data_IF_232931109263
#
_entry.id   IF_232931109263
#
_cell.length_a   1.000
_cell.length_b   1.000
_cell.length_c   1.000
_cell.angle_alpha   90.00
_cell.angle_beta   90.00
_cell.angle_gamma   90.00
#
_symmetry.space_group_name_H-M   'P 1'
#
loop_
_entity.id
_entity.type
_entity.pdbx_description
1 polymer ?
#
# COMPACT_ATOMS: atom_id res chain seq x y z
N UNK A 1 21.55 49.08 5.86
CA UNK A 1 20.26 48.89 5.54
C UNK A 1 20.71 47.99 3.69
N UNK A 2 19.45 47.45 2.94
CA UNK A 2 19.68 46.91 2.35
C UNK A 2 19.60 45.43 3.14
N UNK A 3 18.77 44.86 2.15
CA UNK A 3 17.39 44.57 1.95
C UNK A 3 17.29 43.67 0.94
N UNK A 4 17.67 42.16 0.93
CA UNK A 4 17.15 40.90 0.13
C UNK A 4 15.83 41.08 -0.20
N UNK A 5 15.67 41.27 -1.33
CA UNK A 5 14.77 40.62 -2.07
C UNK A 5 14.37 39.20 -1.76
N UNK A 6 13.49 38.57 -1.35
CA UNK A 6 12.75 37.70 -1.94
C UNK A 6 12.04 37.36 -3.45
N UNK A 7 12.90 36.28 -3.95
CA UNK A 7 12.26 36.49 -5.36
C UNK A 7 11.16 35.21 -4.88
N UNK A 8 10.26 35.83 -5.52
CA UNK A 8 8.50 35.14 -5.92
C UNK A 8 9.11 34.23 -6.74
N UNK A 9 9.09 32.86 -6.47
CA UNK A 9 8.94 31.33 -7.14
C UNK A 9 6.87 31.52 -7.37
N UNK A 10 6.95 32.08 -9.06
CA UNK A 10 5.39 32.02 -9.27
C UNK A 10 5.16 30.88 -9.49
N UNK A 11 4.03 30.65 -8.77
CA UNK A 11 3.28 28.90 -8.99
C UNK A 11 2.19 28.67 -9.70
N UNK A 12 2.78 29.03 -11.14
CA UNK A 12 1.46 28.60 -12.09
C UNK A 12 1.99 27.89 -13.10
N UNK A 13 2.58 26.99 -12.84
CA UNK A 13 2.22 25.35 -14.03
C UNK A 13 0.59 24.33 -13.53
N UNK A 14 -0.05 24.87 -13.98
CA UNK A 14 -1.35 23.72 -13.39
C UNK A 14 -1.46 22.64 -14.60
N UNK A 15 -0.47 21.67 -13.91
CA UNK A 15 -0.14 20.51 -14.17
C UNK A 15 -1.50 19.60 -13.79
N UNK A 16 -2.45 19.77 -14.93
CA UNK A 16 -4.03 19.27 -14.14
C UNK A 16 -3.85 17.41 -13.55
N UNK A 17 -2.93 17.08 -12.91
CA UNK A 17 -2.97 15.99 -12.69
C UNK A 17 -2.43 16.20 -11.01
N UNK A 18 -2.12 17.18 -10.70
CA UNK A 18 -1.98 17.36 -9.25
C UNK A 18 -3.18 17.55 -8.80
N UNK A 19 -3.94 16.74 -8.10
CA UNK A 19 -5.37 17.05 -7.24
C UNK A 19 -4.51 16.61 -5.69
N UNK A 20 -3.80 16.88 -5.31
CA UNK A 20 -3.05 17.59 -4.20
C UNK A 20 -3.66 19.27 -3.48
N UNK A 21 -5.01 19.15 -2.85
CA UNK A 21 -5.32 20.96 -2.37
C UNK A 21 -5.22 20.87 -2.17
N UNK A 22 -4.30 22.71 -1.49
CA UNK A 22 -3.69 22.95 -0.40
C UNK A 22 -4.06 23.02 1.09
N UNK A 23 -5.57 22.04 1.38
CA UNK A 23 -5.91 21.87 2.55
C UNK A 23 -5.16 20.89 2.99
N UNK A 24 -5.14 19.67 1.98
CA UNK A 24 -4.19 18.34 2.38
C UNK A 24 -2.96 18.52 2.88
N UNK A 25 -2.33 19.20 2.26
CA UNK A 25 -0.76 19.50 3.06
C UNK A 25 -0.60 20.06 4.30
N UNK A 26 -2.25 20.91 4.96
CA UNK A 26 -2.07 21.39 6.01
C UNK A 26 -2.46 20.28 7.49
N UNK A 27 -3.17 18.80 6.78
CA UNK A 27 -3.31 18.19 7.42
C UNK A 27 -1.88 17.23 7.61
N UNK A 28 -1.27 16.75 6.69
CA UNK A 28 0.06 16.19 6.62
C UNK A 28 1.00 16.45 7.98
N UNK A 29 1.09 18.14 7.55
CA UNK A 29 1.90 18.94 8.84
C UNK A 29 1.70 18.54 9.86
N UNK A 30 0.32 18.60 10.50
CA UNK A 30 -0.29 18.32 11.63
C UNK A 30 -0.13 16.67 12.14
N UNK A 31 -0.04 15.96 11.60
CA UNK A 31 0.77 14.20 11.61
C UNK A 31 1.95 14.33 12.06
N UNK A 32 2.52 14.84 11.03
CA UNK A 32 4.26 15.19 11.53
C UNK A 32 4.48 15.67 12.57
N UNK A 33 3.56 16.09 13.19
CA UNK A 33 3.70 16.80 14.79
C UNK A 33 4.01 15.67 15.81
N UNK A 34 2.74 14.67 15.62
CA UNK A 34 2.57 13.90 16.31
C UNK A 34 3.93 12.30 15.93
N UNK A 35 4.80 12.68 15.19
CA UNK A 35 5.55 11.27 14.80
C UNK A 35 5.36 11.28 13.79
N UNK A 36 4.00 11.03 13.04
CA UNK A 36 3.39 10.30 12.04
C UNK A 36 4.01 10.85 10.51
N UNK A 37 4.95 9.92 9.73
CA UNK A 37 5.61 10.47 9.02
C UNK A 37 4.76 9.19 7.59
N UNK A 38 4.91 10.12 6.76
CA UNK A 38 4.08 9.61 5.17
C UNK A 38 5.43 8.81 4.64
N UNK A 39 5.00 7.68 4.02
CA UNK A 39 5.67 6.26 3.39
C UNK A 39 5.15 6.42 2.39
N UNK A 40 5.82 7.43 1.13
CA UNK A 40 5.85 8.18 -0.08
C UNK A 40 5.75 6.58 -1.05
N UNK A 41 4.95 6.13 -1.56
CA UNK A 41 4.97 5.19 -2.64
C UNK A 41 5.68 5.77 -3.98
N UNK A 42 6.31 5.00 -4.89
CA UNK A 42 6.93 5.48 -6.19
C UNK A 42 5.37 4.89 -7.41
N UNK A 43 5.31 6.01 -8.09
CA UNK A 43 4.06 5.83 -9.07
C UNK A 43 4.39 4.74 -9.68
N UNK A 44 2.98 4.15 -9.44
CA UNK A 44 2.52 2.47 -10.54
C UNK A 44 3.66 1.57 -9.83
N UNK A 45 3.89 1.49 -8.38
CA UNK A 45 4.37 0.32 -7.87
C UNK A 45 3.58 -0.31 -7.03
N UNK A 46 2.39 -1.44 -8.13
CA UNK A 46 1.39 -2.15 -7.47
C UNK A 46 2.40 -3.39 -6.42
N UNK A 47 3.20 -2.96 -5.93
CA UNK A 47 3.69 -4.10 -4.70
C UNK A 47 3.72 -3.35 -3.70
N UNK A 48 3.79 -2.04 -4.05
CA UNK A 48 3.77 -0.95 -2.12
C UNK A 48 1.99 -0.87 -2.01
N UNK A 49 1.51 -1.22 -2.62
CA UNK A 49 0.25 -1.32 -2.40
C UNK A 49 -0.31 -2.38 -2.54
N UNK A 50 0.16 -3.18 -2.46
CA UNK A 50 -0.59 -4.51 -2.28
C UNK A 50 -1.26 -5.45 -1.24
N UNK A 51 -0.73 -4.65 0.05
CA UNK A 51 -2.04 -4.47 1.49
C UNK A 51 -3.27 -4.07 0.64
N UNK A 52 -3.21 -2.61 0.11
CA UNK A 52 -4.70 -1.82 -0.10
C UNK A 52 -5.01 -2.72 -1.26
N UNK A 53 -4.51 -3.36 -2.29
CA UNK A 53 -4.93 -4.37 -2.99
C UNK A 53 -5.82 -5.64 -2.33
N UNK A 54 -5.32 -6.38 -2.04
CA UNK A 54 -5.85 -7.69 -0.93
C UNK A 54 -6.88 -7.24 -0.32
N UNK A 55 -6.67 -6.03 0.65
CA UNK A 55 -7.51 -5.46 1.36
C UNK A 55 -8.73 -5.86 0.58
N UNK A 56 -8.73 -4.82 -0.43
CA UNK A 56 -10.14 -4.61 -1.35
C UNK A 56 -10.39 -5.52 -1.88
N UNK A 57 -9.72 -6.44 -2.02
CA UNK A 57 -9.96 -8.20 -2.92
C UNK A 57 -10.90 -8.58 -1.52
N UNK A 58 -10.73 -8.81 -0.49
CA UNK A 58 -10.97 -9.27 0.50
C UNK A 58 -12.65 -8.73 1.16
N UNK A 59 -12.73 -7.46 1.02
CA UNK A 59 -14.16 -6.79 1.00
C UNK A 59 -15.20 -7.12 -0.05
N UNK A 60 -14.57 -7.19 -1.16
CA UNK A 60 -15.06 -7.41 -2.29
C UNK A 60 -15.94 -8.96 -2.35
N UNK A 61 -14.97 -9.26 -1.64
CA UNK A 61 -15.35 -10.87 -1.78
C UNK A 61 -16.65 -11.07 -0.77
N UNK A 62 -16.27 -10.50 0.75
CA UNK A 62 -17.60 -10.11 2.00
C UNK A 62 -18.90 -9.84 1.35
N UNK A 63 -18.97 -8.96 0.34
CA UNK A 63 -19.69 -8.25 0.02
C UNK A 63 -20.50 -8.86 -1.04
N UNK A 64 -20.18 -9.58 -1.72
CA UNK A 64 -20.67 -10.48 -3.07
C UNK A 64 -20.97 -11.52 -2.39
N UNK A 65 -20.39 -12.27 -0.89
CA UNK A 65 -21.03 -13.60 -0.18
C UNK A 65 -22.13 -13.40 0.62
N UNK A 66 -21.96 -12.16 0.86
CA UNK A 66 -23.17 -11.35 1.85
C UNK A 66 -24.42 -11.08 1.45
N UNK A 67 -24.36 -10.18 -0.05
CA UNK A 67 -25.06 -9.92 -0.93
C UNK A 67 -25.26 -10.19 -2.21
N UNK A 68 -25.24 -11.40 -2.03
CA UNK A 68 -25.03 -12.16 -3.46
C UNK A 68 -26.76 -12.03 -4.42
N UNK A 69 -27.70 -10.92 -3.97
CA UNK A 69 -29.02 -11.01 -4.63
C UNK A 69 -29.32 -9.45 -4.68
N UNK A 70 -28.50 -8.37 -4.01
CA UNK A 70 -28.94 -7.17 -4.07
C UNK A 70 -27.79 -6.38 -3.70
N UNK A 71 -28.02 -5.24 -3.91
CA UNK A 71 -26.85 -4.50 -3.44
C UNK A 71 -27.38 -3.64 -2.43
N UNK A 72 -26.25 -3.30 -0.94
CA UNK A 72 -26.47 -3.34 0.04
C UNK A 72 -26.66 -1.31 -0.07
N UNK A 73 -27.09 -0.92 1.19
CA UNK A 73 -26.92 0.79 1.21
C UNK A 73 -25.47 0.80 1.49
N UNK A 74 -24.62 2.23 1.55
CA UNK A 74 -23.49 2.25 1.38
C UNK A 74 -23.06 1.77 3.14
N UNK A 75 -23.83 2.45 3.95
CA UNK A 75 -23.66 2.53 5.08
C UNK A 75 -23.64 1.10 5.81
N UNK A 76 -24.75 0.34 5.44
CA UNK A 76 -24.74 -1.26 5.50
C UNK A 76 -23.84 -2.07 4.95
N UNK A 77 -22.70 -1.27 3.90
CA UNK A 77 -22.28 -2.18 3.54
C UNK A 77 -20.78 -2.19 4.61
N UNK A 78 -20.56 -0.74 4.99
CA UNK A 78 -19.76 -0.88 5.96
C UNK A 78 -19.73 -1.33 7.07
N UNK A 79 -20.76 -1.29 7.69
CA UNK A 79 -20.76 -1.77 8.64
C UNK A 79 -20.52 -3.47 8.76
N UNK A 80 -21.07 -4.13 7.58
CA UNK A 80 -20.80 -5.59 7.35
C UNK A 80 -19.83 -5.89 6.96
N UNK A 81 -18.84 -4.83 6.67
CA UNK A 81 -17.32 -5.26 6.33
C UNK A 81 -16.55 -5.11 7.38
N UNK A 82 -16.72 -3.85 8.45
CA UNK A 82 -16.15 -4.08 9.77
C UNK A 82 -15.77 -5.45 10.66
N UNK A 83 -17.54 -5.47 10.67
CA UNK A 83 -17.60 -6.91 11.26
C UNK A 83 -17.40 -7.81 10.83
N UNK A 84 -17.47 -8.34 9.74
CA UNK A 84 -16.75 -9.41 9.01
C UNK A 84 -15.31 -9.11 9.13
N UNK A 85 -14.67 -8.35 9.01
CA UNK A 85 -13.33 -8.23 9.13
C UNK A 85 -12.62 -8.36 10.20
N UNK A 86 -13.09 -7.49 11.18
CA UNK A 86 -12.83 -8.31 12.62
C UNK A 86 -13.48 -9.07 12.85
N UNK A 87 -14.01 -10.01 12.67
CA UNK A 87 -14.76 -11.15 13.12
C UNK A 87 -14.86 -12.82 12.33
N UNK A 88 -14.27 -12.71 11.27
CA UNK A 88 -14.85 -13.49 10.03
C UNK A 88 -13.87 -13.69 9.22
N UNK A 89 -12.88 -13.04 8.65
CA UNK A 89 -11.79 -12.64 8.27
C UNK A 89 -10.62 -13.41 8.46
N UNK A 90 -10.24 -14.92 8.59
CA UNK A 90 -9.19 -15.85 9.38
C UNK A 90 -8.66 -15.60 7.92
N UNK A 91 -7.18 -15.17 8.15
CA UNK A 91 -6.33 -15.58 7.88
C UNK A 91 -5.14 -16.19 7.54
N UNK A 92 -4.54 -17.37 6.51
CA UNK A 92 -3.26 -18.18 6.80
C UNK A 92 -2.12 -17.54 7.20
N UNK A 93 -2.21 -16.05 7.00
CA UNK A 93 -0.60 -15.40 7.48
C UNK A 93 -1.07 -15.12 9.06
N UNK A 94 -2.21 -15.55 9.50
CA UNK A 94 -2.64 -14.87 10.89
C UNK A 94 -2.96 -16.58 11.69
N UNK A 95 -1.87 -17.29 11.01
CA UNK A 95 -1.89 -18.70 11.18
C UNK A 95 -3.51 -19.21 11.47
N UNK A 96 -4.73 -18.83 10.57
CA UNK A 96 -6.14 -18.98 11.10
C UNK A 96 -6.85 -18.08 11.80
N UNK A 97 -6.33 -17.14 12.60
CA UNK A 97 -6.73 -16.23 13.61
C UNK A 97 -7.20 -14.80 12.81
N UNK A 98 -8.58 -14.38 13.14
CA UNK A 98 -8.69 -13.09 12.53
C UNK A 98 -8.14 -12.29 13.29
N UNK A 99 -8.23 -11.32 12.19
CA UNK A 99 -7.60 -9.83 12.97
C UNK A 99 -7.66 -9.77 14.25
N UNK A 100 -9.01 -9.49 14.53
CA UNK A 100 -9.37 -9.13 15.57
C UNK A 100 -9.25 -9.78 16.80
N UNK A 101 -9.01 -11.18 16.91
CA UNK A 101 -8.37 -11.93 17.86
C UNK A 101 -7.10 -11.87 18.10
N UNK A 102 -6.18 -11.22 17.22
CA UNK A 102 -4.95 -11.23 17.23
C UNK A 102 -4.31 -10.13 17.98
N UNK A 103 -5.39 -9.32 17.77
CA UNK A 103 -5.56 -7.66 18.41
C UNK A 103 -5.50 -8.04 19.73
N UNK A 104 -6.84 -8.16 20.14
CA UNK A 104 -7.60 -8.38 21.58
C UNK A 104 -7.59 -9.12 22.40
N UNK A 105 -6.72 -10.57 21.56
CA UNK A 105 -6.87 -11.24 22.23
C UNK A 105 -7.75 -12.45 22.62
N UNK A 106 -8.94 -12.28 21.95
CA UNK A 106 -10.69 -12.46 22.25
C UNK A 106 -11.33 -12.39 20.82
N UNK A 107 -12.28 -13.76 20.99
CA UNK A 107 -12.77 -13.99 19.81
C UNK A 107 -13.83 -12.57 19.23
N UNK A 108 -14.22 -12.09 18.41
CA UNK A 108 -15.20 -10.95 18.29
C UNK A 108 -16.68 -11.03 18.12
N UNK A 109 -17.02 -12.06 18.13
CA UNK A 109 -18.30 -12.84 18.23
C UNK A 109 -18.93 -13.50 19.30
N UNK A 110 -17.71 -13.94 20.28
CA UNK A 110 -18.12 -14.59 21.35
C UNK A 110 -17.10 -14.08 22.32
N UNK A 111 -17.67 -13.54 23.57
CA UNK A 111 -16.51 -13.29 24.66
C UNK A 111 -15.70 -14.56 25.01
N UNK A 112 -14.78 -15.31 24.41
CA UNK A 112 -14.43 -16.27 24.87
C UNK A 112 -12.50 -15.21 24.72
N UNK A 113 -11.75 -16.00 25.49
CA UNK A 113 -9.86 -15.63 25.54
C UNK A 113 -9.65 -16.00 24.37
N UNK A 114 -8.90 -15.65 23.78
CA UNK A 114 -8.23 -16.57 21.99
C UNK A 114 -6.26 -16.31 22.54
N UNK A 115 -5.99 -17.46 22.85
CA UNK A 115 -4.44 -17.45 22.82
C UNK A 115 -3.63 -17.44 21.20
N UNK A 116 -3.24 -16.67 21.40
CA UNK A 116 -2.38 -16.05 20.10
C UNK A 116 -0.80 -15.73 20.34
N UNK A 117 0.02 -16.82 19.45
CA UNK A 117 1.41 -16.81 19.24
C UNK A 117 1.87 -15.93 18.39
N UNK A 118 1.55 -14.77 18.77
CA UNK A 118 2.26 -13.58 17.84
C UNK A 118 4.03 -13.84 17.42
N UNK A 119 4.71 -14.85 18.35
CA UNK A 119 6.17 -15.36 18.02
C UNK A 119 6.52 -16.01 16.61
N UNK A 120 5.71 -16.76 16.94
CA UNK A 120 5.44 -18.12 16.09
C UNK A 120 4.82 -17.91 14.51
N UNK A 121 3.98 -16.38 14.59
CA UNK A 121 3.62 -15.90 13.69
C UNK A 121 4.37 -15.21 13.10
N UNK A 122 5.40 -13.54 13.80
CA UNK A 122 6.76 -13.75 12.85
C UNK A 122 7.51 -14.57 12.33
N UNK A 123 8.02 -15.35 12.97
CA UNK A 123 8.40 -16.78 12.61
C UNK A 123 8.67 -17.24 11.26
N UNK A 124 7.09 -17.74 10.99
CA UNK A 124 6.47 -17.92 10.05
C UNK A 124 6.07 -17.12 8.82
N UNK A 125 5.87 -16.00 9.24
CA UNK A 125 5.94 -14.75 8.51
C UNK A 125 7.77 -14.34 7.67
N UNK A 126 8.73 -14.69 8.43
CA UNK A 126 9.77 -14.49 7.93
C UNK A 126 9.86 -15.78 6.77
N UNK A 127 9.87 -16.69 7.63
CA UNK A 127 10.32 -17.81 6.64
C UNK A 127 9.97 -17.73 5.51
N UNK A 128 8.21 -17.30 5.35
CA UNK A 128 7.67 -17.32 3.85
C UNK A 128 8.11 -15.80 2.98
N UNK A 129 9.06 -15.16 3.33
CA UNK A 129 9.70 -14.19 2.91
C UNK A 129 10.85 -14.17 2.43
N UNK A 130 11.76 -15.12 3.03
CA UNK A 130 12.92 -15.26 3.27
C UNK A 130 13.14 -16.71 1.98
N UNK A 131 11.85 -17.80 1.79
CA UNK A 131 11.76 -18.51 0.52
C UNK A 131 11.16 -17.83 -0.91
N UNK A 132 10.44 -16.89 -0.41
CA UNK A 132 9.85 -16.05 -1.62
C UNK A 132 11.44 -15.21 -2.07
N UNK A 133 11.51 -14.76 -1.55
CA UNK A 133 13.55 -13.68 -1.82
C UNK A 133 14.15 -14.82 -2.13
N UNK A 134 14.32 -16.44 -1.82
CA UNK A 134 15.50 -17.01 -2.40
C UNK A 134 14.56 -17.68 -3.89
N UNK A 135 13.45 -17.98 -4.20
CA UNK A 135 12.86 -17.77 -5.74
C UNK A 135 12.97 -16.76 -6.10
N UNK A 136 12.57 -15.56 -6.21
CA UNK A 136 12.98 -14.29 -7.00
C UNK A 136 14.37 -14.21 -7.38
N UNK A 137 15.52 -14.63 -6.56
CA UNK A 137 16.74 -14.27 -6.45
C UNK A 137 17.04 -15.21 -7.59
N UNK A 138 16.83 -16.48 -7.20
CA UNK A 138 16.91 -17.62 -8.47
C UNK A 138 16.76 -17.30 -9.52
N UNK A 139 15.93 -16.41 -10.07
CA UNK A 139 15.44 -16.21 -11.39
C UNK A 139 16.01 -14.75 -11.67
N UNK A 140 16.60 -14.43 -10.97
CA UNK A 140 17.32 -12.67 -11.86
C UNK A 140 18.40 -13.44 -12.23
N UNK A 141 18.42 -12.39 -13.46
CA UNK A 141 19.81 -12.43 -13.79
C UNK A 141 20.92 -11.41 -13.53
N UNK A 142 21.78 -11.38 -12.95
CA UNK A 142 23.01 -10.68 -12.35
C UNK A 142 23.14 -9.42 -13.30
N UNK A 143 23.07 -8.17 -12.93
CA UNK A 143 23.42 -6.64 -13.86
C UNK A 143 23.62 -5.76 -12.74
N UNK A 144 24.81 -5.17 -12.40
CA UNK A 144 25.90 -4.74 -11.57
C UNK A 144 25.60 -3.07 -12.12
N UNK A 145 24.14 -2.58 -11.34
CA UNK A 145 24.18 -1.22 -11.43
C UNK A 145 25.51 -0.81 -11.36
N UNK A 146 26.01 0.61 -12.07
CA UNK A 146 27.21 1.36 -12.01
C UNK A 146 26.87 3.35 -12.12
N UNK A 147 27.00 3.74 -11.21
CA UNK A 147 26.92 5.22 -11.53
C UNK A 147 27.35 6.03 -12.55
N UNK A 148 27.36 6.69 -12.92
CA UNK A 148 27.41 6.94 -14.68
C UNK A 148 27.34 5.64 -16.07
N UNK A 149 26.30 4.74 -15.31
CA UNK A 149 25.73 3.36 -16.14
C UNK A 149 24.62 3.99 -17.28
N UNK A 150 24.73 3.57 -18.21
CA UNK A 150 23.33 3.52 -19.21
C UNK A 150 22.07 3.30 -18.43
N UNK A 151 20.96 3.04 -18.22
CA UNK A 151 19.64 2.57 -18.30
C UNK A 151 18.47 3.01 -19.01
N UNK A 152 17.72 2.01 -19.61
CA UNK A 152 16.25 2.37 -20.02
C UNK A 152 15.58 2.36 -19.35
N UNK A 153 14.92 3.55 -19.44
CA UNK A 153 13.29 3.47 -18.32
C UNK A 153 11.64 3.45 -19.10
N UNK A 154 11.51 2.19 -18.71
CA UNK A 154 9.96 1.85 -18.56
C UNK A 154 9.20 2.84 -19.28
N UNK A 155 8.72 2.90 -20.25
CA UNK A 155 7.59 4.17 -20.29
C UNK A 155 6.34 3.43 -19.75
N UNK A 156 5.54 4.41 -18.40
CA UNK A 156 4.50 3.73 -18.09
C UNK A 156 2.52 4.28 -18.73
N UNK A 157 3.24 5.41 -19.64
CA UNK A 157 2.15 6.16 -20.36
C UNK A 157 2.14 6.28 -21.67
N UNK A 158 2.58 5.04 -22.44
CA UNK A 158 2.49 5.05 -23.93
C UNK A 158 1.07 4.69 -24.48
N UNK A 159 1.16 5.43 -25.03
CA UNK A 159 -0.03 4.62 -26.02
C UNK A 159 0.30 3.59 -27.08
N UNK A 160 -0.57 2.64 -27.69
CA UNK A 160 -0.43 1.65 -28.81
C UNK A 160 0.60 2.06 -30.43
N UNK A 161 1.93 1.48 -30.12
CA UNK A 161 2.73 1.68 -30.98
C UNK A 161 3.90 2.48 -30.20
N UNK A 162 3.92 3.22 -29.11
CA UNK A 162 4.71 4.14 -28.58
C UNK A 162 5.91 3.18 -28.31
N UNK A 163 7.41 3.67 -27.91
CA UNK A 163 8.08 3.24 -27.54
C UNK A 163 7.81 2.26 -25.99
N UNK A 164 8.63 1.08 -26.29
CA UNK A 164 8.43 0.60 -24.90
C UNK A 164 9.42 1.12 -23.41
N UNK A 165 10.60 1.61 -23.93
CA UNK A 165 11.12 2.31 -23.24
C UNK A 165 11.72 3.65 -23.73
N UNK A 166 12.00 4.41 -22.72
CA UNK A 166 12.75 5.70 -23.13
C UNK A 166 14.37 5.97 -22.66
N UNK A 167 14.72 6.34 -23.85
CA UNK A 167 16.65 6.18 -23.90
C UNK A 167 17.37 6.50 -23.12
N UNK A 168 18.71 5.95 -22.86
CA UNK A 168 19.11 5.84 -22.05
C UNK A 168 19.62 7.13 -20.89
N UNK A 169 19.05 6.81 -20.05
CA UNK A 169 19.54 7.62 -19.06
C UNK A 169 20.77 7.46 -18.03
N UNK A 170 21.95 8.76 -17.51
CA UNK A 170 22.39 8.00 -16.98
C UNK A 170 21.86 8.20 -15.35
N UNK A 171 22.62 6.95 -14.31
CA UNK A 171 22.43 6.96 -13.33
C UNK A 171 23.27 7.75 -12.41
N UNK A 172 22.78 8.86 -11.48
CA UNK A 172 23.28 9.82 -10.70
C UNK A 172 23.58 9.01 -8.95
#
# INVERSE_FOLDING_TARGET
MNGLQESNFNSNILDHTNVFTIKEANSFAKLATWGIHDGGTTSKNATANAICERMHLTVANILRTRYNNAAPSFQVAVEAIKRALAACAVSTALMNNTPGETVFHCDMLLNIPVIVDLLSMQQKRQYKINENLRRQNAKRKEFDFRIGGEVLIKNTDGRKLDPKYRGPKCLY
#
